data_IF_306934195297
#
_entry.id   IF_306934195297
#
_cell.length_a   1.000
_cell.length_b   1.000
_cell.length_c   1.000
_cell.angle_alpha   90.00
_cell.angle_beta   90.00
_cell.angle_gamma   90.00
#
_symmetry.space_group_name_H-M   'P 1'
#
loop_
_entity.id
_entity.type
_entity.pdbx_description
1 polymer ?
#
# COMPACT_ATOMS: atom_id res chain seq x y z
N UNK A 1 -5.41 -19.88 43.81
CA UNK A 1 -5.89 -21.01 43.04
C UNK A 1 -7.37 -20.34 42.31
N UNK A 2 -6.58 -19.71 41.00
CA UNK A 2 -7.59 -20.26 39.84
C UNK A 2 -7.42 -21.05 38.46
N UNK A 3 -8.34 -21.75 38.01
CA UNK A 3 -7.84 -22.62 37.04
C UNK A 3 -8.21 -22.47 35.71
N UNK A 4 -7.79 -22.86 34.86
CA UNK A 4 -8.23 -23.13 33.11
C UNK A 4 -8.61 -22.12 32.88
N UNK A 5 -8.91 -21.79 31.44
CA UNK A 5 -8.65 -23.01 30.60
C UNK A 5 -7.95 -22.45 28.98
N UNK A 6 -7.39 -23.30 28.18
CA UNK A 6 -7.00 -22.96 27.14
C UNK A 6 -8.39 -23.23 26.12
N UNK A 7 -8.49 -23.30 24.92
CA UNK A 7 -9.47 -23.55 23.93
C UNK A 7 -8.69 -23.35 22.35
N UNK A 8 -8.15 -24.05 21.60
CA UNK A 8 -7.89 -24.71 20.50
C UNK A 8 -8.58 -25.69 19.76
N UNK A 9 -9.19 -24.92 19.09
CA UNK A 9 -10.18 -25.87 17.89
C UNK A 9 -9.75 -25.73 16.78
N UNK A 10 -8.70 -26.88 16.20
CA UNK A 10 -8.35 -26.87 14.91
C UNK A 10 -9.01 -28.22 14.23
N UNK A 11 -9.90 -27.61 12.88
CA UNK A 11 -9.93 -28.79 11.74
C UNK A 11 -11.00 -28.06 10.79
N UNK A 12 -10.73 -27.99 9.48
CA UNK A 12 -11.73 -27.83 8.59
C UNK A 12 -11.38 -27.48 7.18
N UNK A 13 -10.61 -28.30 6.36
CA UNK A 13 -9.98 -28.21 5.34
C UNK A 13 -10.93 -29.00 3.91
N UNK A 14 -10.73 -29.02 3.27
CA UNK A 14 -11.65 -29.91 1.92
C UNK A 14 -12.87 -29.89 1.51
N UNK A 15 -13.55 -29.20 0.29
CA UNK A 15 -14.29 -29.77 -0.35
C UNK A 15 -14.17 -29.92 -1.67
N UNK A 16 -14.05 -31.32 -2.19
CA UNK A 16 -14.15 -31.44 -4.10
C UNK A 16 -15.16 -31.16 -5.05
N UNK A 17 -15.33 -31.21 -6.09
CA UNK A 17 -13.97 -31.12 -6.96
C UNK A 17 -14.17 -31.91 -8.24
N UNK A 18 -14.56 -30.87 -9.15
CA UNK A 18 -14.66 -31.60 -10.76
C UNK A 18 -15.97 -31.44 -11.55
N UNK A 19 -16.45 -31.77 -12.51
CA UNK A 19 -15.89 -32.08 -13.74
C UNK A 19 -16.60 -32.48 -15.12
N UNK A 20 -16.24 -32.20 -16.32
CA UNK A 20 -16.80 -32.32 -17.75
C UNK A 20 -18.36 -32.00 -17.81
N UNK A 21 -19.07 -31.61 -19.13
CA UNK A 21 -18.07 -31.29 -20.74
C UNK A 21 -19.84 -30.75 -21.16
N UNK A 22 -20.37 -29.87 -22.67
CA UNK A 22 -19.59 -30.30 -23.89
C UNK A 22 -19.02 -28.62 -24.36
N UNK A 23 -18.71 -28.41 -25.83
CA UNK A 23 -18.86 -28.97 -26.82
C UNK A 23 -20.43 -28.59 -27.57
N UNK A 24 -20.88 -27.93 -28.48
CA UNK A 24 -20.33 -27.01 -29.93
C UNK A 24 -21.11 -26.37 -30.59
N UNK A 25 -21.26 -25.39 -31.65
CA UNK A 25 -20.17 -25.46 -33.04
C UNK A 25 -19.93 -24.29 -34.00
N UNK A 26 -20.23 -24.26 -34.49
CA UNK A 26 -19.83 -22.93 -35.70
C UNK A 26 -20.57 -22.13 -36.60
N UNK A 27 -20.28 -21.12 -37.68
CA UNK A 27 -20.53 -20.31 -38.42
C UNK A 27 -21.12 -19.31 -38.06
N UNK A 28 -21.24 -18.07 -38.66
CA UNK A 28 -20.25 -17.79 -40.10
C UNK A 28 -20.09 -16.24 -39.79
N UNK A 29 -19.17 -15.43 -40.81
CA UNK A 29 -18.94 -14.31 -40.60
C UNK A 29 -18.54 -13.37 -42.53
N UNK A 30 -18.79 -12.19 -42.77
CA UNK A 30 -17.48 -11.49 -42.71
C UNK A 30 -17.41 -9.96 -42.48
N UNK A 31 -16.43 -9.05 -42.56
CA UNK A 31 -16.72 -7.72 -43.10
C UNK A 31 -17.03 -6.81 -42.19
N UNK A 32 -17.12 -5.40 -42.55
CA UNK A 32 -15.34 -4.74 -42.66
C UNK A 32 -15.95 -3.16 -41.52
N UNK A 33 -14.53 -2.38 -41.26
CA UNK A 33 -13.32 -2.15 -41.52
C UNK A 33 -13.21 -1.69 -40.23
N UNK A 34 -11.72 -1.55 -39.82
CA UNK A 34 -10.38 -0.78 -39.70
C UNK A 34 -10.52 0.43 -38.28
N UNK A 35 -10.27 0.16 -37.13
CA UNK A 35 -10.34 1.08 -36.26
C UNK A 35 -8.93 1.07 -35.80
N UNK A 36 -8.00 0.64 -36.11
CA UNK A 36 -6.67 -0.10 -35.62
C UNK A 36 -5.64 1.20 -35.30
N UNK A 37 -5.91 1.53 -34.29
CA UNK A 37 -4.55 2.28 -33.16
C UNK A 37 -3.35 0.95 -32.98
N UNK A 38 -2.40 1.13 -33.17
CA UNK A 38 -1.10 0.28 -33.25
C UNK A 38 -0.78 -0.38 -31.43
N UNK A 39 -0.44 -1.38 -31.74
CA UNK A 39 0.05 -1.58 -30.53
C UNK A 39 1.34 -0.74 -29.85
N UNK A 40 1.43 -0.50 -28.78
CA UNK A 40 2.87 -0.15 -28.49
C UNK A 40 3.00 -1.03 -27.19
N UNK A 41 4.00 -2.13 -27.43
CA UNK A 41 4.47 -2.76 -26.65
C UNK A 41 5.48 -2.21 -25.28
N UNK A 42 4.90 -1.52 -24.58
CA UNK A 42 5.80 -0.90 -23.61
C UNK A 42 5.41 -0.11 -22.26
N UNK A 43 3.94 0.03 -22.16
CA UNK A 43 3.30 0.86 -21.19
C UNK A 43 2.29 0.34 -20.63
N UNK A 44 2.10 -0.87 -20.52
CA UNK A 44 1.09 -1.71 -19.58
C UNK A 44 2.30 -1.53 -17.99
N UNK A 45 1.92 -0.49 -17.62
CA UNK A 45 2.62 0.27 -16.35
C UNK A 45 2.82 -1.12 -15.36
N UNK A 46 3.72 -1.32 -14.79
CA UNK A 46 3.80 -2.01 -13.97
C UNK A 46 3.07 -2.41 -12.30
N UNK A 47 2.12 -2.17 -12.20
CA UNK A 47 1.37 -1.78 -11.31
C UNK A 47 0.09 -3.19 -11.26
N UNK A 48 0.41 -3.82 -12.26
CA UNK A 48 -0.51 -5.56 -11.91
C UNK A 48 -0.43 -6.16 -10.97
N UNK A 49 1.11 -6.11 -10.79
CA UNK A 49 1.75 -6.47 -10.25
C UNK A 49 2.28 -5.91 -8.22
N UNK A 50 1.51 -4.97 -7.96
CA UNK A 50 1.06 -3.77 -6.95
C UNK A 50 0.94 -4.48 -5.78
N UNK A 51 1.44 -4.76 -4.51
CA UNK A 51 1.03 -5.30 -3.48
C UNK A 51 -0.17 -4.97 -2.85
N UNK A 52 -1.00 -5.50 -2.45
CA UNK A 52 -2.54 -5.31 -2.24
C UNK A 52 -2.01 -4.41 -0.13
N UNK A 53 -2.23 -3.39 -0.13
CA UNK A 53 -1.92 -2.90 1.45
C UNK A 53 -1.54 -3.87 2.25
N UNK A 54 -1.75 -4.75 3.09
CA UNK A 54 -2.11 -5.55 3.85
C UNK A 54 -1.27 -6.31 3.78
N UNK A 55 -0.63 -6.99 2.76
CA UNK A 55 0.95 -7.45 1.93
C UNK A 55 2.21 -6.14 1.90
N UNK A 56 1.77 -5.35 1.19
CA UNK A 56 2.44 -3.89 1.21
C UNK A 56 3.49 -3.81 2.84
N UNK A 57 2.44 -3.44 3.42
CA UNK A 57 2.96 -2.54 4.51
C UNK A 57 3.23 -3.65 5.61
N UNK A 58 4.35 -3.25 6.58
CA UNK A 58 4.56 -4.09 7.48
C UNK A 58 4.88 -3.48 8.76
N UNK A 59 3.85 -3.35 9.66
CA UNK A 59 4.63 -2.34 11.03
C UNK A 59 5.62 -3.24 11.79
N UNK A 60 6.48 -2.46 12.41
CA UNK A 60 7.93 -3.31 13.06
C UNK A 60 7.25 -2.82 14.31
N UNK A 61 7.71 -4.47 14.98
CA UNK A 61 7.98 -4.55 16.57
C UNK A 61 8.83 -3.82 17.12
N UNK A 62 10.29 -3.80 16.34
CA UNK A 62 11.58 -2.97 16.89
C UNK A 62 11.39 -1.61 16.52
N UNK A 63 10.35 -1.10 16.45
CA UNK A 63 10.13 0.36 16.62
C UNK A 63 9.14 0.76 17.61
N UNK A 64 8.97 -0.31 18.18
CA UNK A 64 7.87 -0.33 19.18
C UNK A 64 6.39 -0.13 18.48
N UNK A 65 6.55 -0.96 17.48
CA UNK A 65 5.09 -0.56 16.27
C UNK A 65 4.79 0.65 16.05
N UNK A 66 5.67 1.92 16.14
CA UNK A 66 5.40 2.97 15.56
C UNK A 66 5.81 3.39 14.15
N UNK A 67 6.66 2.27 13.44
CA UNK A 67 6.91 2.72 12.07
C UNK A 67 6.38 1.52 11.63
N UNK A 68 6.38 1.92 9.81
CA UNK A 68 5.79 0.98 9.19
C UNK A 68 6.64 0.90 7.94
N UNK A 69 7.35 -0.58 7.52
CA UNK A 69 8.25 -0.44 6.57
C UNK A 69 7.11 -0.94 5.17
N UNK A 70 7.25 -0.19 4.26
CA UNK A 70 6.88 -0.76 2.78
C UNK A 70 7.65 -1.81 1.84
N UNK A 71 7.11 -2.81 1.68
CA UNK A 71 7.91 -3.78 0.82
C UNK A 71 8.45 -3.18 -0.30
N UNK A 72 7.41 -2.41 -1.06
CA UNK A 72 7.56 -1.48 -2.31
C UNK A 72 8.65 -0.70 -2.66
N UNK A 73 8.34 0.20 -1.99
CA UNK A 73 9.64 1.10 -1.66
C UNK A 73 11.05 0.46 -1.11
N UNK A 74 10.91 -0.57 -0.16
CA UNK A 74 11.87 -0.45 1.30
C UNK A 74 12.37 0.69 2.01
N UNK A 75 11.16 1.72 1.98
CA UNK A 75 11.15 2.82 2.94
C UNK A 75 10.47 2.55 3.95
N UNK A 76 10.93 2.33 5.12
CA UNK A 76 10.70 3.10 6.80
C UNK A 76 9.75 4.07 6.91
N UNK A 77 8.72 3.96 7.26
CA UNK A 77 7.64 5.08 7.66
C UNK A 77 7.38 5.23 9.21
N UNK A 78 7.31 6.44 9.41
CA UNK A 78 6.42 7.37 10.83
C UNK A 78 4.73 6.51 10.56
N UNK A 79 4.29 5.97 11.47
CA UNK A 79 3.26 5.23 11.37
C UNK A 79 2.02 6.38 11.93
N UNK A 80 2.25 7.52 12.63
CA UNK A 80 1.58 8.37 12.62
C UNK A 80 2.27 9.26 13.06
N UNK A 81 2.16 11.03 11.47
CA UNK A 81 2.90 11.94 11.56
C UNK A 81 2.41 12.83 12.00
N UNK A 82 2.91 13.61 12.35
CA UNK A 82 2.96 14.96 13.03
C UNK A 82 1.71 15.72 12.38
N UNK A 83 0.97 16.23 13.18
CA UNK A 83 -0.53 17.22 12.39
C UNK A 83 -0.47 18.01 12.10
N UNK A 84 0.61 18.91 13.06
CA UNK A 84 0.48 20.18 13.46
C UNK A 84 1.87 20.53 11.56
N UNK A 85 0.99 21.90 11.30
CA UNK A 85 1.97 22.68 10.62
C UNK A 85 2.79 23.47 11.17
N UNK A 86 3.94 23.09 10.32
CA UNK A 86 5.06 24.51 10.85
C UNK A 86 6.06 24.74 9.38
N UNK A 87 7.38 25.57 9.80
CA UNK A 87 7.67 25.82 8.47
C UNK A 87 8.73 24.31 8.23
N UNK A 88 9.15 24.80 6.80
CA UNK A 88 10.06 23.51 6.06
C UNK A 88 10.95 22.97 6.81
N UNK A 89 12.12 24.42 6.85
CA UNK A 89 13.03 24.31 7.66
C UNK A 89 13.15 23.96 9.43
N UNK A 90 12.21 23.88 10.32
CA UNK A 90 11.90 23.65 11.38
C UNK A 90 11.04 21.92 11.17
N UNK A 91 10.39 21.85 10.21
CA UNK A 91 9.97 20.41 10.20
C UNK A 91 11.02 19.07 9.66
N UNK A 92 12.32 20.19 8.45
CA UNK A 92 13.58 19.22 8.62
C UNK A 92 13.95 18.85 9.51
N UNK A 93 14.24 19.79 10.62
CA UNK A 93 15.29 19.58 11.47
C UNK A 93 14.50 18.50 13.02
N UNK A 94 12.77 18.73 13.19
CA UNK A 94 12.15 18.18 13.98
C UNK A 94 11.96 16.64 13.20
N UNK A 95 12.27 16.06 12.20
CA UNK A 95 12.26 15.05 11.46
C UNK A 95 13.62 14.23 12.21
N UNK A 96 15.02 14.92 12.10
CA UNK A 96 17.04 14.69 12.40
C UNK A 96 16.35 14.32 13.99
N UNK A 97 15.48 15.11 14.88
CA UNK A 97 15.67 14.99 16.47
C UNK A 97 15.25 14.49 16.95
N UNK A 98 13.39 13.98 16.61
CA UNK A 98 12.39 13.02 16.65
C UNK A 98 12.88 11.89 16.64
N UNK A 99 12.48 11.24 18.04
CA UNK A 99 12.54 9.70 18.79
C UNK A 99 11.10 9.35 18.36
N UNK A 100 11.42 8.03 17.40
CA UNK A 100 10.29 7.30 17.23
C UNK A 100 10.51 5.89 17.35
N UNK A 101 9.50 4.94 17.93
CA UNK A 101 9.88 3.77 17.92
C UNK A 101 11.16 3.25 19.00
N UNK A 102 11.51 4.59 19.19
CA UNK A 102 13.19 3.69 20.04
C UNK A 102 14.52 4.46 19.20
N UNK A 103 13.95 4.60 18.01
CA UNK A 103 15.00 5.37 16.82
C UNK A 103 15.05 6.82 16.22
N UNK A 104 16.53 7.57 16.31
CA UNK A 104 16.20 9.12 15.51
C UNK A 104 16.91 8.93 14.30
N UNK A 105 17.21 10.34 13.71
CA UNK A 105 17.57 10.04 12.54
C UNK A 105 16.84 10.17 11.15
N UNK A 106 15.08 10.03 11.62
CA UNK A 106 14.56 10.08 10.43
C UNK A 106 14.55 11.82 9.41
N UNK A 107 14.17 11.74 7.99
CA UNK A 107 14.46 13.09 7.20
C UNK A 107 12.90 13.14 7.21
N UNK A 108 12.74 14.27 5.98
CA UNK A 108 11.60 13.93 5.27
C UNK A 108 11.69 13.47 4.14
N UNK A 109 10.62 12.89 3.66
CA UNK A 109 10.58 11.84 2.26
C UNK A 109 10.77 12.83 1.04
N UNK A 110 10.98 12.34 -0.09
CA UNK A 110 11.19 13.33 -1.62
C UNK A 110 9.67 12.97 -1.89
N UNK A 111 9.53 13.84 -2.68
CA UNK A 111 8.25 14.18 -3.70
C UNK A 111 7.86 12.38 -4.17
N UNK A 112 8.78 12.02 -4.77
CA UNK A 112 8.62 10.90 -5.82
C UNK A 112 8.31 9.69 -4.43
N UNK A 113 9.48 9.71 -2.88
CA UNK A 113 8.34 8.79 -2.28
C UNK A 113 7.31 9.09 -2.00
N UNK A 114 6.47 10.19 -1.16
CA UNK A 114 5.21 10.47 -1.21
C UNK A 114 4.48 9.84 -1.67
N UNK A 115 4.94 10.05 -3.04
CA UNK A 115 3.91 9.41 -4.15
C UNK A 115 3.76 8.31 -4.72
N UNK A 116 5.02 7.66 -4.18
CA UNK A 116 4.82 6.13 -4.38
C UNK A 116 3.67 5.35 -2.98
N UNK A 117 3.88 6.02 -2.17
CA UNK A 117 2.97 5.65 -1.00
C UNK A 117 1.10 5.72 -1.62
N UNK A 118 1.13 6.50 -3.00
CA UNK A 118 -0.22 7.33 -2.47
C UNK A 118 -1.41 6.34 -4.08
N UNK A 119 -2.37 5.80 -3.88
CA UNK A 119 -3.00 4.83 -4.93
C UNK A 119 -4.11 5.77 -6.02
N UNK A 120 -3.43 6.40 -6.72
CA UNK A 120 -4.51 7.31 -7.61
C UNK A 120 -5.75 6.53 -7.98
N UNK A 121 -6.14 5.38 -7.70
CA UNK A 121 -7.23 4.67 -7.79
C UNK A 121 -8.42 5.51 -6.66
N UNK A 122 -7.84 5.70 -5.37
CA UNK A 122 -8.60 5.96 -4.61
C UNK A 122 -9.00 7.42 -4.26
N UNK A 123 -10.72 7.37 -4.98
CA UNK A 123 -11.11 8.77 -5.37
C UNK A 123 -11.56 9.61 -3.99
N UNK A 124 -11.21 10.76 -4.10
CA UNK A 124 -11.87 11.58 -2.80
C UNK A 124 -13.19 11.70 -2.58
N UNK A 125 -13.46 11.86 -0.86
CA UNK A 125 -12.73 11.82 -0.09
C UNK A 125 -11.92 11.11 0.55
N UNK A 126 -11.53 10.00 -0.27
CA UNK A 126 -9.94 8.70 0.69
C UNK A 126 -9.34 9.93 0.78
N UNK A 127 -8.66 9.09 2.11
CA UNK A 127 -6.97 9.55 1.37
C UNK A 127 -6.35 8.55 0.19
N UNK A 128 -5.80 9.49 0.06
CA UNK A 128 -5.69 8.54 -1.17
C UNK A 128 -3.97 7.51 -1.21
N UNK A 129 -4.48 6.66 0.06
CA UNK A 129 -3.82 5.72 0.14
C UNK A 129 -4.27 4.01 -0.11
N UNK A 130 -3.28 2.79 -0.07
CA UNK A 130 -3.93 2.32 -0.52
C UNK A 130 -5.42 1.37 0.62
N UNK A 131 -6.26 1.09 0.57
CA UNK A 131 -7.45 0.57 1.62
C UNK A 131 -6.38 -0.65 2.41
N UNK A 132 -6.68 -0.48 3.61
CA UNK A 132 -6.01 -1.54 4.10
C UNK A 132 -4.70 -1.25 5.44
N UNK A 133 -4.04 0.29 4.33
CA UNK A 133 -2.69 0.66 4.51
C UNK A 133 -3.01 0.80 7.05
N UNK A 134 -1.58 1.08 7.63
CA UNK A 134 -1.77 0.55 9.33
C UNK A 134 -0.99 1.84 9.16
N UNK A 135 -1.64 2.78 8.76
CA UNK A 135 -0.85 4.73 8.55
C UNK A 135 -2.25 4.64 9.70
N UNK A 136 -1.97 5.61 10.63
CA UNK A 136 -2.87 6.72 11.61
C UNK A 136 -2.55 7.92 11.63
N UNK A 137 -3.81 8.70 12.02
CA UNK A 137 -3.48 10.04 11.96
C UNK A 137 -2.79 11.06 10.80
N UNK A 138 -3.13 10.45 9.60
CA UNK A 138 -2.95 11.05 8.39
C UNK A 138 -4.10 11.85 7.85
N UNK A 139 -3.51 13.11 7.46
CA UNK A 139 -4.66 14.56 7.11
C UNK A 139 -4.62 14.41 5.28
N UNK A 140 -5.87 15.03 4.90
CA UNK A 140 -6.02 15.41 3.81
C UNK A 140 -5.47 16.68 3.64
N UNK A 141 -3.89 17.19 3.70
CA UNK A 141 -3.17 18.39 4.11
C UNK A 141 -1.66 18.41 2.83
N UNK A 142 -1.18 19.23 3.33
CA UNK A 142 -0.21 18.97 2.27
C UNK A 142 1.48 18.94 2.98
N UNK A 143 1.60 17.70 2.87
CA UNK A 143 2.96 17.13 3.75
C UNK A 143 4.33 17.73 3.25
N UNK A 144 5.63 17.99 3.98
CA UNK A 144 6.79 18.75 3.32
C UNK A 144 7.82 17.25 2.74
N UNK A 145 7.93 17.24 1.44
CA UNK A 145 9.04 17.24 0.87
C UNK A 145 10.31 17.55 0.90
N UNK A 146 11.70 17.22 0.84
CA UNK A 146 12.83 17.37 0.80
C UNK A 146 13.40 17.75 -0.54
N UNK A 147 12.81 17.36 -1.55
CA UNK A 147 12.85 17.66 -2.66
C UNK A 147 11.66 18.70 -2.94
N UNK A 148 11.93 19.84 -4.28
CA UNK A 148 10.53 20.03 -4.82
C UNK A 148 9.95 19.23 -6.10
#
# INVERSE_FOLDING_TARGET
MKRGRFLTVTMGALVLGGLLVAACDSADSPAEAQGVLADLPGVTQNRDKALAAVQRFVILPAFNSDAVLDKESGLVWEKSPQTTSTKWSVARRTCTEKNIGGQKGWRLPSLEELASLVDPSVAPPGLALPPGHPFLAVQSAVYWSSTR
#
